data_IF_034661764430
#
_entry.id   IF_034661764430
#
_cell.length_a   1.000
_cell.length_b   1.000
_cell.length_c   1.000
_cell.angle_alpha   90.00
_cell.angle_beta   90.00
_cell.angle_gamma   90.00
#
_symmetry.space_group_name_H-M   'P 1'
#
loop_
_entity.id
_entity.type
_entity.pdbx_description
1 polymer ?
#
# COMPACT_ATOMS: atom_id res chain seq x y z
N UNK A 1 -78.95 29.35 -19.88
CA UNK A 1 -79.10 30.79 -20.47
C UNK A 1 -79.90 31.03 -19.63
N UNK A 2 -79.31 32.06 -18.25
CA UNK A 2 -79.43 33.01 -17.51
C UNK A 2 -79.57 34.28 -18.28
N UNK A 3 -80.50 34.86 -18.02
CA UNK A 3 -80.42 36.61 -18.65
C UNK A 3 -80.06 37.38 -17.55
N UNK A 4 -78.88 37.44 -17.87
CA UNK A 4 -78.07 38.80 -16.80
C UNK A 4 -78.71 40.00 -17.50
N UNK A 5 -79.71 40.03 -16.52
CA UNK A 5 -80.44 41.76 -16.71
C UNK A 5 -78.58 42.70 -16.62
N UNK A 6 -78.83 43.25 -17.81
CA UNK A 6 -77.65 44.32 -17.86
C UNK A 6 -78.26 45.64 -17.66
N UNK A 7 -78.27 46.14 -15.91
CA UNK A 7 -78.49 47.51 -15.85
C UNK A 7 -77.88 48.31 -16.67
N UNK A 8 -78.60 49.06 -16.82
CA UNK A 8 -78.31 50.58 -17.78
C UNK A 8 -77.70 51.31 -17.01
N UNK A 9 -76.38 51.23 -15.96
CA UNK A 9 -76.01 52.77 -15.52
C UNK A 9 -75.92 54.31 -16.10
N UNK A 10 -77.03 54.77 -15.70
CA UNK A 10 -76.92 56.05 -16.89
C UNK A 10 -75.26 56.72 -16.63
N UNK A 11 -75.10 56.70 -18.36
CA UNK A 11 -73.45 57.37 -17.83
C UNK A 11 -73.42 58.78 -17.59
N UNK A 12 -72.76 59.22 -16.50
CA UNK A 12 -72.10 60.32 -16.01
C UNK A 12 -71.80 61.02 -16.97
N UNK A 13 -71.79 62.62 -17.17
CA UNK A 13 -71.29 63.26 -18.61
C UNK A 13 -69.93 64.02 -17.17
N UNK A 14 -68.92 63.34 -18.05
CA UNK A 14 -67.87 64.08 -17.28
C UNK A 14 -66.81 64.71 -17.50
N UNK A 15 -65.97 65.84 -17.68
CA UNK A 15 -65.17 66.63 -18.87
C UNK A 15 -64.33 65.33 -19.08
N UNK A 16 -63.29 65.43 -19.98
CA UNK A 16 -62.37 64.79 -21.13
C UNK A 16 -61.43 65.57 -21.28
N UNK A 17 -60.99 66.89 -20.71
CA UNK A 17 -60.03 67.76 -21.16
C UNK A 17 -58.85 67.36 -20.52
N UNK A 18 -58.84 67.23 -19.53
CA UNK A 18 -57.44 66.85 -18.86
C UNK A 18 -57.09 65.22 -18.76
N UNK A 19 -55.65 64.71 -18.89
CA UNK A 19 -55.30 63.41 -19.00
C UNK A 19 -55.58 62.80 -17.61
N UNK A 20 -55.49 63.76 -16.23
CA UNK A 20 -56.07 62.98 -15.26
C UNK A 20 -57.77 62.45 -14.98
N UNK A 21 -58.49 63.16 -15.72
CA UNK A 21 -60.09 62.80 -15.69
C UNK A 21 -59.97 61.90 -16.61
N UNK A 22 -59.43 61.99 -17.91
CA UNK A 22 -59.34 60.76 -18.89
C UNK A 22 -59.18 59.57 -17.83
N UNK A 23 -57.70 59.12 -17.27
CA UNK A 23 -57.36 58.66 -16.58
C UNK A 23 -58.40 57.49 -15.52
N UNK A 24 -59.06 58.30 -15.14
CA UNK A 24 -59.95 58.08 -13.91
C UNK A 24 -61.66 57.56 -14.18
N UNK A 25 -62.02 57.81 -15.20
CA UNK A 25 -63.31 58.38 -15.77
C UNK A 25 -63.84 56.95 -17.12
N UNK A 26 -62.81 57.08 -17.64
CA UNK A 26 -62.60 55.95 -18.81
C UNK A 26 -63.41 54.21 -18.00
N UNK A 27 -64.23 53.73 -18.43
CA UNK A 27 -64.83 52.95 -17.94
C UNK A 27 -64.63 51.44 -18.97
N UNK A 28 -63.01 50.69 -18.34
CA UNK A 28 -62.19 49.66 -19.21
C UNK A 28 -62.70 48.49 -18.49
N UNK A 29 -63.98 48.55 -17.78
CA UNK A 29 -64.03 46.77 -17.36
C UNK A 29 -64.23 45.92 -17.52
N UNK A 30 -65.00 46.02 -18.63
CA UNK A 30 -65.38 45.16 -19.70
C UNK A 30 -64.13 44.14 -20.58
N UNK A 31 -63.22 45.15 -21.05
CA UNK A 31 -62.08 44.93 -21.48
C UNK A 31 -61.03 44.24 -20.43
N UNK A 32 -61.28 44.59 -19.16
CA UNK A 32 -60.36 43.86 -17.90
C UNK A 32 -61.05 42.77 -17.66
N UNK A 33 -62.13 42.63 -17.52
CA UNK A 33 -62.91 41.25 -17.07
C UNK A 33 -62.74 40.57 -18.46
N UNK A 34 -63.13 40.95 -19.64
CA UNK A 34 -62.57 39.79 -20.55
C UNK A 34 -61.09 39.41 -21.01
N UNK A 35 -60.42 39.97 -20.15
CA UNK A 35 -58.89 39.92 -20.31
C UNK A 35 -58.87 38.94 -18.94
N UNK A 36 -59.19 39.20 -17.77
CA UNK A 36 -59.12 38.21 -16.67
C UNK A 36 -59.84 36.74 -16.85
N UNK A 37 -61.27 36.82 -17.90
CA UNK A 37 -61.80 35.28 -18.24
C UNK A 37 -60.83 34.66 -19.30
N UNK A 38 -60.17 35.52 -20.15
CA UNK A 38 -59.10 34.66 -20.92
C UNK A 38 -58.36 34.31 -19.87
N UNK A 39 -57.33 35.19 -19.28
CA UNK A 39 -56.59 34.35 -18.03
C UNK A 39 -56.88 33.33 -17.22
N UNK A 40 -58.24 33.48 -16.92
CA UNK A 40 -58.97 32.15 -16.13
C UNK A 40 -58.99 31.38 -16.85
N UNK A 41 -59.46 30.83 -18.38
CA UNK A 41 -59.51 29.95 -19.26
C UNK A 41 -58.14 29.39 -19.11
N UNK A 42 -56.97 30.05 -19.76
CA UNK A 42 -55.70 30.27 -19.96
C UNK A 42 -54.99 28.87 -18.65
N UNK A 43 -55.30 29.67 -17.47
CA UNK A 43 -55.30 28.92 -16.09
C UNK A 43 -55.67 27.48 -15.77
N UNK A 44 -57.10 27.07 -16.70
CA UNK A 44 -57.81 25.74 -15.88
C UNK A 44 -57.98 25.12 -17.88
N UNK A 45 -56.64 25.70 -18.43
CA UNK A 45 -56.17 24.80 -19.53
C UNK A 45 -56.87 25.30 -21.39
N UNK A 46 -57.19 26.53 -21.39
CA UNK A 46 -57.63 26.68 -22.47
C UNK A 46 -59.13 26.47 -22.51
N UNK A 47 -59.91 27.81 -23.60
CA UNK A 47 -61.37 27.42 -24.14
C UNK A 47 -61.54 25.83 -24.32
N UNK A 48 -62.91 25.76 -24.03
CA UNK A 48 -63.10 24.41 -24.76
C UNK A 48 -63.10 23.76 -26.13
N UNK A 49 -63.41 25.13 -26.64
CA UNK A 49 -63.63 25.13 -27.80
C UNK A 49 -61.91 24.95 -28.90
N UNK A 50 -61.01 24.74 -28.17
CA UNK A 50 -59.16 24.06 -28.81
C UNK A 50 -58.91 23.18 -28.28
N UNK A 51 -59.77 22.57 -27.36
CA UNK A 51 -59.59 20.95 -26.87
C UNK A 51 -59.89 19.95 -27.30
N UNK A 52 -59.28 18.61 -27.42
CA UNK A 52 -59.74 17.24 -28.28
C UNK A 52 -60.64 17.02 -27.26
N UNK A 53 -61.95 16.33 -28.31
CA UNK A 53 -62.08 15.38 -27.53
C UNK A 53 -62.05 14.08 -27.10
N UNK A 54 -61.10 13.47 -27.07
CA UNK A 54 -59.90 12.41 -26.11
C UNK A 54 -59.86 12.93 -25.45
N UNK A 55 -59.72 14.58 -24.63
CA UNK A 55 -59.51 15.12 -23.21
C UNK A 55 -60.46 15.08 -22.71
N UNK A 56 -61.92 15.46 -23.22
CA UNK A 56 -62.90 15.96 -22.51
C UNK A 56 -63.64 14.82 -22.20
N UNK A 57 -63.27 13.52 -22.90
CA UNK A 57 -64.63 12.51 -22.57
C UNK A 57 -63.55 11.79 -22.47
N UNK A 58 -63.64 10.62 -21.75
CA UNK A 58 -63.21 9.40 -21.31
C UNK A 58 -64.10 8.42 -21.48
N UNK A 59 -63.97 7.23 -22.57
CA UNK A 59 -65.01 6.48 -22.81
C UNK A 59 -64.43 5.33 -21.82
N UNK A 60 -65.91 4.77 -20.76
CA UNK A 60 -65.18 3.85 -19.42
C UNK A 60 -65.98 2.50 -20.18
N UNK A 61 -65.24 1.79 -20.75
CA UNK A 61 -65.81 0.85 -21.58
C UNK A 61 -65.74 -0.24 -20.79
N UNK A 62 -65.35 -0.67 -19.41
CA UNK A 62 -64.77 -1.78 -18.79
C UNK A 62 -65.32 -0.90 -17.68
N UNK A 63 -66.34 -2.20 -16.76
CA UNK A 63 -67.10 -2.02 -15.54
C UNK A 63 -66.11 -1.95 -14.14
N UNK A 64 -66.65 -0.87 -13.05
CA UNK A 64 -65.62 -0.75 -12.14
C UNK A 64 -65.65 -1.79 -11.39
N UNK A 65 -64.45 -2.43 -11.72
CA UNK A 65 -63.30 -3.19 -10.57
C UNK A 65 -62.20 -1.87 -10.10
N UNK A 66 -62.69 -1.54 -8.57
CA UNK A 66 -62.25 -0.45 -7.86
C UNK A 66 -60.57 -0.41 -8.64
N UNK A 67 -60.22 0.51 -9.40
CA UNK A 67 -58.78 0.49 -10.49
C UNK A 67 -57.74 0.69 -8.50
N UNK A 68 -57.25 -0.21 -7.69
CA UNK A 68 -56.40 0.08 -6.81
C UNK A 68 -55.14 0.71 -7.75
N UNK A 69 -54.72 2.03 -7.41
CA UNK A 69 -53.66 2.59 -7.77
C UNK A 69 -52.08 1.49 -7.45
N UNK A 70 -52.32 0.98 -8.58
CA UNK A 70 -50.67 0.64 -9.07
C UNK A 70 -50.15 0.94 -8.31
N UNK A 71 -49.91 0.01 -6.78
CA UNK A 71 -48.62 0.19 -5.53
C UNK A 71 -47.60 0.53 -6.48
N UNK A 72 -46.82 1.62 -6.53
CA UNK A 72 -45.44 1.81 -7.40
C UNK A 72 -44.59 1.07 -6.97
N UNK A 73 -43.31 0.07 -7.46
CA UNK A 73 -42.25 -0.42 -6.58
C UNK A 73 -41.59 0.72 -6.03
N UNK A 74 -40.69 -0.04 -4.70
CA UNK A 74 -39.93 1.27 -4.14
C UNK A 74 -39.19 1.64 -4.89
N UNK A 75 -38.72 1.00 -5.74
CA UNK A 75 -37.92 1.83 -7.29
C UNK A 75 -38.45 2.78 -8.04
N UNK A 76 -39.47 2.51 -8.25
CA UNK A 76 -40.34 3.76 -8.79
C UNK A 76 -40.81 4.83 -8.18
N UNK A 77 -41.25 4.56 -7.06
CA UNK A 77 -41.58 5.70 -5.74
C UNK A 77 -40.03 6.64 -5.53
N UNK A 78 -39.30 6.20 -5.57
CA UNK A 78 -37.27 6.74 -5.49
C UNK A 78 -36.91 7.60 -6.72
N UNK A 79 -37.89 7.48 -7.88
CA UNK A 79 -37.46 8.10 -9.03
C UNK A 79 -39.09 9.19 -9.23
N UNK A 80 -39.36 9.44 -8.70
CA UNK A 80 -40.81 10.47 -8.33
C UNK A 80 -39.93 11.46 -7.64
N UNK A 81 -40.20 12.94 -8.21
CA UNK A 81 -39.98 14.10 -7.15
C UNK A 81 -40.41 13.75 -5.72
N UNK A 82 -39.42 13.85 -4.47
CA UNK A 82 -39.61 14.11 -2.96
C UNK A 82 -40.99 14.85 -3.71
N UNK A 83 -41.91 15.15 -2.02
CA UNK A 83 -42.97 15.66 -1.98
C UNK A 83 -42.31 16.79 -1.75
N UNK A 84 -41.42 17.14 -0.85
CA UNK A 84 -40.97 18.96 -0.72
C UNK A 84 -41.39 19.78 -2.05
N UNK A 85 -40.51 18.85 -3.07
CA UNK A 85 -40.72 19.50 -4.62
C UNK A 85 -41.54 19.44 -5.39
N UNK A 86 -42.95 19.05 -5.23
CA UNK A 86 -44.11 18.81 -5.27
C UNK A 86 -44.63 20.61 -5.54
N UNK A 87 -44.26 21.81 -4.75
CA UNK A 87 -44.68 23.01 -4.94
C UNK A 87 -44.23 23.31 -5.77
N UNK A 88 -42.90 23.27 -6.39
CA UNK A 88 -41.96 23.49 -7.34
C UNK A 88 -43.09 23.42 -8.65
N UNK A 89 -43.76 22.39 -8.64
CA UNK A 89 -44.10 22.28 -10.20
C UNK A 89 -44.80 23.51 -10.14
N UNK A 90 -45.22 23.40 -11.62
CA UNK A 90 -46.33 24.70 -11.89
C UNK A 90 -47.60 23.80 -11.96
N UNK A 91 -48.45 24.14 -11.16
CA UNK A 91 -50.22 23.68 -11.13
C UNK A 91 -50.46 24.07 -12.05
N UNK A 92 -49.98 24.95 -12.81
CA UNK A 92 -51.35 25.72 -14.03
C UNK A 92 -50.77 25.50 -15.47
N UNK A 93 -51.43 25.05 -15.75
CA UNK A 93 -51.37 24.86 -17.46
C UNK A 93 -50.52 25.81 -18.49
N UNK A 94 -50.51 26.98 -18.24
CA UNK A 94 -50.04 27.83 -18.63
C UNK A 94 -48.41 27.21 -18.80
N UNK A 95 -47.46 27.34 -20.17
CA UNK A 95 -46.48 27.51 -20.36
C UNK A 95 -45.01 28.04 -19.75
N UNK A 96 -44.21 28.02 -18.92
CA UNK A 96 -43.72 28.65 -18.60
C UNK A 96 -42.96 29.84 -19.34
N UNK A 97 -42.98 31.21 -19.09
CA UNK A 97 -42.61 32.63 -20.30
C UNK A 97 -40.81 32.32 -20.66
N UNK A 98 -40.57 31.46 -19.73
CA UNK A 98 -38.94 31.62 -20.05
C UNK A 98 -38.40 29.72 -20.56
N UNK A 99 -38.65 29.46 -21.52
CA UNK A 99 -38.80 28.08 -21.96
C UNK A 99 -37.33 27.78 -21.75
N UNK A 100 -35.97 28.13 -21.81
CA UNK A 100 -35.12 27.72 -20.79
C UNK A 100 -34.62 28.50 -19.99
N UNK A 101 -34.08 27.89 -18.37
CA UNK A 101 -33.45 28.38 -17.62
C UNK A 101 -32.12 27.88 -17.85
N UNK A 102 -31.10 28.60 -17.30
CA UNK A 102 -30.02 28.31 -16.95
C UNK A 102 -29.45 27.52 -15.79
N UNK A 103 -28.97 26.04 -16.54
CA UNK A 103 -28.92 25.09 -15.42
C UNK A 103 -27.54 24.84 -15.85
N UNK A 104 -26.59 24.39 -14.19
CA UNK A 104 -25.25 24.06 -14.07
C UNK A 104 -25.54 22.70 -15.33
N UNK A 105 -24.34 22.38 -16.33
CA UNK A 105 -24.12 21.51 -17.28
C UNK A 105 -23.57 20.31 -16.81
N UNK A 106 -24.01 19.01 -16.83
CA UNK A 106 -23.31 18.28 -16.06
C UNK A 106 -21.70 17.38 -16.98
N UNK A 107 -21.13 16.45 -16.41
CA UNK A 107 -19.48 16.83 -16.58
C UNK A 107 -19.53 15.78 -17.93
N UNK A 108 -19.85 15.27 -18.50
CA UNK A 108 -20.61 14.79 -19.76
C UNK A 108 -20.66 15.84 -20.95
N UNK A 109 -21.69 16.98 -20.19
CA UNK A 109 -22.16 18.00 -21.34
C UNK A 109 -20.84 18.62 -21.62
N UNK A 110 -19.87 19.10 -20.46
CA UNK A 110 -19.02 20.14 -20.25
C UNK A 110 -17.76 19.60 -21.07
N UNK A 111 -17.80 18.10 -21.96
CA UNK A 111 -16.84 17.60 -22.84
C UNK A 111 -17.07 18.64 -23.82
N UNK A 112 -15.50 18.85 -24.44
CA UNK A 112 -15.63 19.50 -25.58
C UNK A 112 -15.98 18.29 -26.86
N UNK A 113 -16.37 18.89 -27.92
CA UNK A 113 -17.01 17.87 -29.06
C UNK A 113 -15.52 16.93 -29.73
N UNK A 114 -14.80 17.42 -29.35
CA UNK A 114 -13.47 16.38 -29.68
C UNK A 114 -13.09 15.26 -28.77
N UNK A 115 -13.58 15.83 -27.34
CA UNK A 115 -12.73 14.82 -26.83
C UNK A 115 -13.68 13.54 -26.71
N UNK A 116 -15.27 14.32 -26.90
CA UNK A 116 -16.18 12.85 -27.30
C UNK A 116 -15.94 11.76 -28.23
N UNK A 117 -16.17 12.40 -29.48
CA UNK A 117 -15.50 11.73 -30.85
C UNK A 117 -14.33 10.76 -30.23
N UNK A 118 -13.06 11.16 -29.57
CA UNK A 118 -11.99 10.54 -29.35
C UNK A 118 -12.64 9.40 -28.72
N UNK A 119 -12.97 9.36 -27.50
CA UNK A 119 -13.94 8.61 -26.02
C UNK A 119 -15.01 7.34 -27.24
N UNK A 120 -15.41 7.65 -27.77
CA UNK A 120 -16.19 7.00 -28.76
C UNK A 120 -15.53 6.05 -29.58
N UNK A 121 -14.30 6.53 -30.13
CA UNK A 121 -13.57 6.19 -31.56
C UNK A 121 -12.92 4.93 -30.38
N UNK A 122 -12.46 5.42 -29.22
CA UNK A 122 -11.72 4.20 -28.18
C UNK A 122 -12.93 2.96 -28.37
N UNK A 123 -13.70 3.25 -27.89
CA UNK A 123 -14.88 2.15 -27.17
C UNK A 123 -15.27 1.34 -28.61
N UNK A 124 -15.17 1.83 -29.65
CA UNK A 124 -16.02 1.56 -30.76
C UNK A 124 -14.65 0.10 -31.28
N UNK A 125 -13.04 0.72 -31.06
CA UNK A 125 -12.01 0.16 -30.88
C UNK A 125 -11.62 -1.18 -29.84
N UNK A 126 -13.04 -1.00 -29.23
CA UNK A 126 -12.41 -2.07 -27.76
C UNK A 126 -11.74 -1.27 -26.51
N UNK A 127 -10.95 -0.18 -26.90
CA UNK A 127 -10.15 0.09 -25.77
C UNK A 127 -10.89 0.87 -24.95
N UNK A 128 -10.72 0.29 -23.78
CA UNK A 128 -11.26 1.29 -22.34
C UNK A 128 -10.77 0.88 -21.70
N UNK A 129 -10.11 2.87 -21.02
CA UNK A 129 -9.41 2.98 -19.54
C UNK A 129 -9.55 2.03 -18.52
N UNK A 130 -8.93 1.95 -18.11
CA UNK A 130 -8.18 1.23 -16.73
C UNK A 130 -9.34 1.00 -15.74
N UNK A 131 -9.62 2.91 -15.30
CA UNK A 131 -10.28 3.36 -14.39
C UNK A 131 -12.16 2.71 -14.34
N UNK A 132 -12.00 2.58 -15.89
CA UNK A 132 -13.52 2.01 -16.39
C UNK A 132 -13.71 0.71 -15.95
N UNK A 133 -12.78 -0.09 -15.85
CA UNK A 133 -12.64 -1.29 -15.66
C UNK A 133 -13.06 -1.96 -14.45
N UNK A 134 -11.93 -1.07 -13.71
CA UNK A 134 -11.92 -1.34 -12.33
C UNK A 134 -13.29 -0.63 -11.30
N UNK A 135 -13.91 0.46 -11.87
CA UNK A 135 -15.06 0.60 -11.88
C UNK A 135 -16.09 -0.62 -11.73
N UNK A 136 -15.97 -1.26 -12.74
CA UNK A 136 -17.16 -2.31 -13.44
C UNK A 136 -16.70 -3.23 -12.07
N UNK A 137 -15.67 -3.97 -11.82
CA UNK A 137 -14.94 -4.80 -11.29
C UNK A 137 -15.51 -4.41 -9.33
N UNK A 138 -15.43 -3.40 -8.94
CA UNK A 138 -15.89 -2.64 -7.82
C UNK A 138 -17.59 -2.72 -7.80
N UNK A 139 -18.32 -2.43 -9.22
CA UNK A 139 -19.35 -2.45 -8.78
C UNK A 139 -19.73 -3.70 -8.86
N UNK A 140 -19.17 -4.52 -9.24
CA UNK A 140 -19.86 -6.01 -9.43
C UNK A 140 -19.66 -6.59 -8.03
N UNK A 141 -18.60 -6.41 -7.30
CA UNK A 141 -18.11 -6.75 -6.13
C UNK A 141 -19.21 -6.17 -4.90
N UNK A 142 -19.28 -4.62 -5.11
CA UNK A 142 -20.19 -4.32 -4.21
C UNK A 142 -21.74 -5.24 -4.63
N UNK A 143 -22.15 -5.56 -5.68
CA UNK A 143 -23.40 -6.03 -5.96
C UNK A 143 -23.48 -7.27 -5.62
N UNK A 144 -22.47 -8.10 -5.22
CA UNK A 144 -21.94 -9.51 -4.76
C UNK A 144 -21.93 -8.97 -3.22
N UNK A 145 -21.57 -8.74 -2.52
CA UNK A 145 -21.84 -8.37 -0.99
C UNK A 145 -22.77 -7.53 -0.71
N UNK A 146 -23.53 -6.96 -1.21
CA UNK A 146 -25.01 -6.85 -1.19
C UNK A 146 -26.06 -7.68 -1.16
N UNK A 147 -25.62 -8.82 -2.23
CA UNK A 147 -26.64 -10.20 -2.45
C UNK A 147 -26.46 -11.03 -0.95
N UNK A 148 -25.09 -11.07 -0.56
CA UNK A 148 -24.34 -11.77 0.91
C UNK A 148 -24.83 -11.34 2.02
N UNK A 149 -24.94 -9.83 1.73
CA UNK A 149 -25.38 -9.66 3.28
C UNK A 149 -26.81 -10.06 3.46
N UNK A 150 -27.24 -11.11 4.68
CA UNK A 150 -28.10 -11.94 5.13
C UNK A 150 -29.56 -10.29 4.96
N UNK A 151 -30.40 -10.50 4.23
CA UNK A 151 -31.47 -9.99 3.98
C UNK A 151 -33.20 -9.33 5.17
N UNK A 152 -32.37 -10.56 6.70
CA UNK A 152 -33.41 -10.69 7.90
C UNK A 152 -32.75 -9.39 8.66
N UNK A 153 -33.44 -9.04 9.55
CA UNK A 153 -32.83 -7.96 11.13
C UNK A 153 -31.54 -8.94 11.88
N UNK A 154 -30.91 -8.40 11.15
CA UNK A 154 -29.57 -9.29 12.59
C UNK A 154 -29.82 -8.11 13.47
N UNK A 155 -30.18 -8.88 14.48
CA UNK A 155 -30.40 -7.95 15.60
C UNK A 155 -28.88 -7.18 16.06
N UNK A 156 -28.20 -6.36 15.77
CA UNK A 156 -27.34 -5.71 15.58
C UNK A 156 -26.81 -5.04 17.09
N UNK A 157 -27.69 -5.89 17.80
CA UNK A 157 -27.28 -5.38 19.43
C UNK A 157 -27.31 -6.40 20.61
N UNK A 158 -26.47 -7.00 20.67
CA UNK A 158 -25.85 -8.08 21.80
C UNK A 158 -26.48 -7.39 22.68
N UNK A 159 -27.44 -7.80 23.74
CA UNK A 159 -28.02 -7.93 24.76
C UNK A 159 -26.55 -7.44 26.26
N UNK A 160 -25.80 -8.19 26.16
CA UNK A 160 -24.90 -8.30 26.95
C UNK A 160 -23.66 -7.31 26.65
N UNK A 161 -23.53 -6.87 25.24
CA UNK A 161 -22.74 -5.24 25.20
C UNK A 161 -23.33 -4.43 25.40
N UNK A 162 -23.86 -4.37 27.31
CA UNK A 162 -24.35 -3.28 27.94
C UNK A 162 -22.76 -2.21 26.87
N UNK A 163 -23.39 -1.35 26.17
CA UNK A 163 -22.71 -0.21 26.08
C UNK A 163 -22.49 0.96 27.53
N UNK A 164 -21.60 0.46 28.18
CA UNK A 164 -21.35 1.55 29.43
C UNK A 164 -20.45 2.71 28.28
N UNK A 165 -21.48 3.50 28.16
CA UNK A 165 -21.40 4.64 27.86
C UNK A 165 -19.86 5.50 28.29
N UNK A 166 -19.13 5.91 27.35
CA UNK A 166 -18.00 6.42 27.62
C UNK A 166 -18.13 7.52 29.44
N UNK A 167 -19.11 7.82 29.75
CA UNK A 167 -19.48 7.67 31.42
C UNK A 167 -20.17 6.42 32.20
N UNK A 168 -19.26 5.65 32.31
CA UNK A 168 -19.28 4.54 32.87
C UNK A 168 -19.87 4.51 34.46
N UNK A 169 -20.39 5.40 34.96
CA UNK A 169 -21.37 5.55 36.30
C UNK A 169 -21.99 7.27 36.42
N UNK A 170 -21.79 8.04 35.62
CA UNK A 170 -22.49 9.61 35.38
C UNK A 170 -24.20 9.27 35.12
N UNK A 171 -24.86 10.27 35.84
CA UNK A 171 -26.18 10.08 35.64
C UNK A 171 -26.44 11.15 34.13
N UNK A 172 -26.00 10.65 32.91
CA UNK A 172 -26.17 11.08 31.68
C UNK A 172 -27.60 10.96 30.96
N UNK A 173 -28.46 10.39 32.11
CA UNK A 173 -29.96 10.63 31.41
C UNK A 173 -30.60 11.61 30.92
N UNK A 174 -30.21 12.74 31.47
CA UNK A 174 -30.87 14.27 30.93
C UNK A 174 -29.98 15.15 29.84
N UNK A 175 -28.77 14.51 29.37
CA UNK A 175 -27.78 14.87 28.35
C UNK A 175 -28.75 14.29 27.02
N UNK A 176 -28.59 14.89 25.80
CA UNK A 176 -29.05 14.82 24.69
C UNK A 176 -27.72 13.75 23.97
N UNK A 177 -27.91 12.78 23.37
CA UNK A 177 -26.71 12.01 22.60
C UNK A 177 -26.21 13.34 21.55
N UNK A 178 -27.07 14.24 20.88
CA UNK A 178 -26.13 15.38 20.37
C UNK A 178 -25.14 16.28 21.22
N UNK A 179 -25.69 16.62 22.23
CA UNK A 179 -24.70 17.18 23.10
C UNK A 179 -23.49 16.33 23.42
N UNK A 180 -24.15 15.31 24.02
CA UNK A 180 -22.85 14.65 24.06
C UNK A 180 -21.52 14.35 23.05
N UNK A 181 -22.09 14.18 21.85
CA UNK A 181 -21.54 14.16 20.52
C UNK A 181 -20.62 15.71 20.60
N UNK A 182 -21.27 16.85 20.65
CA UNK A 182 -21.43 17.88 20.07
C UNK A 182 -19.75 18.35 21.24
N UNK A 183 -20.25 18.55 22.76
CA UNK A 183 -19.39 18.85 23.49
C UNK A 183 -18.42 17.80 23.95
N UNK A 184 -18.77 16.29 23.85
CA UNK A 184 -16.99 15.47 23.95
C UNK A 184 -16.02 15.87 22.93
N UNK A 185 -16.15 16.83 22.58
CA UNK A 185 -15.06 17.07 21.31
C UNK A 185 -14.44 15.70 20.87
N UNK A 186 -14.82 14.83 20.09
CA UNK A 186 -14.23 13.90 19.27
C UNK A 186 -13.34 12.89 20.32
N UNK A 187 -13.72 12.19 21.73
CA UNK A 187 -13.83 11.38 22.46
C UNK A 187 -13.52 10.19 21.80
N UNK A 188 -14.47 9.95 20.98
CA UNK A 188 -14.27 8.12 20.15
C UNK A 188 -13.10 8.59 18.78
N UNK A 189 -12.14 9.00 19.18
CA UNK A 189 -10.90 9.03 18.18
C UNK A 189 -11.07 7.30 17.81
N UNK A 190 -11.35 7.22 16.86
CA UNK A 190 -11.36 5.84 15.98
C UNK A 190 -9.91 5.40 15.75
N UNK A 191 -9.30 4.58 16.75
CA UNK A 191 -7.97 3.52 17.62
C UNK A 191 -7.86 3.75 15.86
N UNK A 192 -6.67 3.99 15.71
CA UNK A 192 -5.60 3.78 14.29
C UNK A 192 -5.45 2.42 13.57
N UNK A 193 -5.84 1.85 12.69
CA UNK A 193 -6.20 0.07 12.18
C UNK A 193 -4.90 -0.35 12.40
N UNK A 194 -3.45 0.12 12.99
CA UNK A 194 -1.85 0.13 13.11
C UNK A 194 -1.66 -0.65 14.43
N UNK A 195 -2.04 0.26 15.02
CA UNK A 195 -2.52 -0.12 16.50
C UNK A 195 -3.08 -1.29 17.05
N UNK A 196 -4.54 -1.94 16.41
CA UNK A 196 -4.59 -3.34 16.44
C UNK A 196 -4.51 -4.26 16.06
N UNK A 197 -3.19 -4.25 15.21
CA UNK A 197 -2.38 -5.00 14.29
C UNK A 197 -2.08 -5.73 14.94
N UNK A 198 -1.92 -7.15 15.20
CA UNK A 198 -0.94 -8.10 15.71
C UNK A 198 0.49 -8.05 15.36
N UNK A 199 2.03 -8.15 16.05
CA UNK A 199 2.86 -7.56 15.64
C UNK A 199 3.64 -8.55 14.78
N UNK A 200 3.33 -9.71 15.44
CA UNK A 200 3.80 -11.31 14.86
C UNK A 200 2.40 -12.72 14.84
N UNK A 201 2.53 -13.43 14.33
CA UNK A 201 2.22 -14.46 13.78
C UNK A 201 2.30 -15.47 15.29
N UNK A 202 2.90 -15.27 15.76
CA UNK A 202 3.45 -16.47 16.93
C UNK A 202 2.74 -16.46 17.96
N UNK A 203 2.33 -17.61 18.44
CA UNK A 203 1.46 -18.02 19.87
C UNK A 203 2.45 -16.76 20.97
N UNK A 204 1.02 -16.95 21.74
CA UNK A 204 1.72 -16.25 23.05
C UNK A 204 2.83 -16.79 23.86
N UNK A 205 2.43 -18.02 23.78
CA UNK A 205 2.91 -19.33 24.89
C UNK A 205 3.19 -20.24 23.73
N UNK A 206 4.62 -20.66 22.96
CA UNK A 206 4.71 -21.91 22.84
C UNK A 206 4.59 -23.20 23.18
N UNK A 207 4.21 -24.37 22.91
CA UNK A 207 4.45 -25.17 23.51
C UNK A 207 5.65 -25.60 24.03
N UNK A 208 6.05 -26.53 24.88
CA UNK A 208 7.31 -27.12 25.12
C UNK A 208 7.59 -28.10 24.60
N UNK A 209 8.34 -28.64 24.20
CA UNK A 209 8.84 -29.97 23.71
C UNK A 209 8.67 -31.02 24.85
N UNK A 210 8.36 -31.98 24.44
CA UNK A 210 7.98 -33.09 24.77
C UNK A 210 8.77 -33.80 25.96
N UNK A 211 9.92 -33.79 25.73
CA UNK A 211 11.27 -34.51 26.33
C UNK A 211 11.42 -33.48 27.53
N UNK A 212 10.78 -32.66 27.84
CA UNK A 212 10.77 -31.65 28.94
C UNK A 212 9.64 -31.92 30.24
N UNK A 213 8.31 -32.99 29.77
CA UNK A 213 7.76 -33.48 30.79
C UNK A 213 8.56 -33.86 31.61
N UNK A 214 7.68 -34.26 32.84
CA UNK A 214 8.06 -34.52 34.35
C UNK A 214 8.54 -36.07 33.66
N UNK A 215 7.52 -37.00 33.27
CA UNK A 215 7.79 -38.40 32.85
C UNK A 215 8.13 -38.46 31.33
N UNK A 216 8.78 -38.08 30.37
CA UNK A 216 8.85 -37.92 29.18
C UNK A 216 8.82 -39.59 28.55
N UNK A 217 8.65 -39.93 27.38
CA UNK A 217 8.99 -41.06 26.92
C UNK A 217 10.89 -41.13 26.49
N UNK A 218 10.83 -42.13 26.37
CA UNK A 218 12.85 -42.44 25.96
C UNK A 218 13.12 -41.71 24.89
N UNK A 219 12.15 -41.94 23.45
CA UNK A 219 12.45 -41.24 22.10
C UNK A 219 12.33 -39.84 22.82
N UNK A 220 11.35 -39.12 23.43
CA UNK A 220 11.35 -38.04 23.12
C UNK A 220 12.22 -36.90 24.04
N UNK A 221 12.58 -37.39 25.23
CA UNK A 221 13.91 -37.25 26.12
C UNK A 221 14.82 -37.31 25.20
N UNK A 222 15.61 -38.17 24.25
CA UNK A 222 16.70 -38.50 23.18
C UNK A 222 16.97 -37.17 22.74
N UNK A 223 15.25 -36.98 21.77
CA UNK A 223 15.30 -36.26 20.91
C UNK A 223 15.32 -34.59 21.20
N UNK A 224 15.11 -34.63 22.78
CA UNK A 224 15.25 -33.21 22.90
C UNK A 224 16.89 -32.88 23.41
N UNK A 225 17.82 -34.19 24.15
CA UNK A 225 19.02 -33.99 24.54
C UNK A 225 20.28 -33.97 22.97
N UNK A 226 19.51 -34.17 21.87
CA UNK A 226 20.13 -33.92 21.04
C UNK A 226 19.91 -32.92 20.18
N UNK A 227 18.76 -32.06 20.12
CA UNK A 227 18.84 -30.65 20.19
C UNK A 227 20.05 -29.94 20.99
N UNK A 228 19.62 -30.07 22.90
CA UNK A 228 20.92 -29.29 23.30
C UNK A 228 22.23 -29.69 22.87
N UNK A 229 22.13 -31.01 22.47
CA UNK A 229 23.91 -31.61 22.30
C UNK A 229 24.39 -30.61 20.86
N UNK A 230 23.54 -30.33 19.92
CA UNK A 230 23.66 -29.72 18.65
C UNK A 230 24.06 -28.08 18.95
N UNK A 231 23.22 -27.90 19.37
CA UNK A 231 23.37 -26.51 20.35
C UNK A 231 24.42 -25.80 20.87
N UNK A 232 25.44 -26.97 21.80
CA UNK A 232 25.65 -26.84 22.98
C UNK A 232 27.27 -27.01 21.65
N UNK A 233 27.12 -28.06 20.68
CA UNK A 233 28.03 -28.53 19.83
C UNK A 233 28.79 -27.09 18.51
N UNK A 234 27.67 -26.45 18.49
CA UNK A 234 27.47 -25.43 17.94
C UNK A 234 28.80 -23.96 18.76
N UNK A 235 28.06 -23.81 19.78
CA UNK A 235 28.71 -22.88 21.22
C UNK A 235 30.40 -23.74 20.66
N UNK A 236 30.60 -24.71 21.29
CA UNK A 236 32.19 -25.19 21.53
C UNK A 236 32.73 -24.89 19.86
N UNK A 237 32.21 -25.15 18.52
CA UNK A 237 32.64 -24.65 17.31
C UNK A 237 32.85 -23.26 17.74
N UNK A 238 32.06 -22.23 17.80
CA UNK A 238 32.34 -20.85 17.99
C UNK A 238 33.40 -20.01 18.92
N UNK A 239 33.33 -20.99 19.80
CA UNK A 239 34.74 -21.23 21.13
C UNK A 239 35.90 -21.21 20.48
N UNK A 240 35.98 -22.54 19.92
CA UNK A 240 37.53 -22.81 19.06
C UNK A 240 37.24 -21.94 18.03
N UNK A 241 36.71 -21.41 17.16
CA UNK A 241 36.96 -21.06 16.01
C UNK A 241 37.47 -19.14 16.36
N UNK A 242 36.69 -18.80 17.49
CA UNK A 242 37.18 -17.52 18.33
C UNK A 242 38.75 -17.79 18.92
N UNK A 243 38.74 -18.74 19.39
CA UNK A 243 40.10 -18.93 19.93
C UNK A 243 41.31 -18.95 19.21
N UNK A 244 40.69 -19.57 18.01
CA UNK A 244 41.78 -20.03 16.85
C UNK A 244 41.68 -18.52 16.02
N UNK A 245 41.43 -17.61 15.68
CA UNK A 245 41.38 -16.52 15.50
C UNK A 245 42.01 -15.43 16.14
N UNK A 246 41.57 -15.39 17.29
CA UNK A 246 42.58 -14.49 18.49
C UNK A 246 43.98 -14.86 19.21
N UNK A 247 43.54 -16.16 19.83
CA UNK A 247 44.59 -16.42 20.61
C UNK A 247 45.68 -17.32 20.02
N UNK A 248 44.90 -18.30 19.30
CA UNK A 248 46.36 -19.00 18.09
C UNK A 248 47.21 -18.53 17.30
N UNK A 249 46.68 -16.87 16.47
CA UNK A 249 46.46 -15.77 15.34
C UNK A 249 48.00 -15.19 16.00
N UNK A 250 47.93 -14.85 17.43
CA UNK A 250 48.61 -13.70 17.69
C UNK A 250 49.81 -14.49 18.56
N UNK A 251 50.64 -14.87 18.20
CA UNK A 251 51.92 -15.60 19.22
C UNK A 251 52.57 -14.16 20.08
N UNK A 252 52.45 -14.59 21.02
CA UNK A 252 52.91 -13.77 22.24
C UNK A 252 54.34 -13.83 22.31
N UNK A 253 55.42 -13.08 21.39
CA UNK A 253 56.52 -13.08 21.08
C UNK A 253 57.58 -12.05 22.39
N UNK A 254 58.39 -12.49 23.13
CA UNK A 254 59.10 -11.95 23.79
C UNK A 254 59.70 -10.52 23.06
N UNK A 255 60.52 -9.38 23.88
CA UNK A 255 60.52 -7.89 23.40
C UNK A 255 62.11 -8.04 22.71
N UNK A 256 62.54 -9.11 23.07
CA UNK A 256 64.21 -9.26 22.81
C UNK A 256 64.24 -10.15 21.40
N UNK A 257 63.12 -11.20 21.20
CA UNK A 257 62.69 -11.68 19.80
C UNK A 257 62.04 -10.56 18.64
N UNK A 258 60.83 -9.90 19.21
CA UNK A 258 60.70 -8.85 18.23
C UNK A 258 61.59 -8.06 17.65
N UNK A 259 62.48 -7.49 18.39
CA UNK A 259 63.93 -6.66 18.16
C UNK A 259 64.84 -7.17 17.35
N UNK A 260 64.67 -8.65 17.11
CA UNK A 260 65.62 -9.38 16.67
C UNK A 260 65.11 -9.58 14.79
N UNK A 261 63.23 -10.24 15.08
CA UNK A 261 62.82 -10.36 13.89
C UNK A 261 62.64 -8.48 13.03
N UNK A 262 63.03 -7.38 13.97
CA UNK A 262 62.84 -5.96 12.88
C UNK A 262 63.82 -5.75 12.51
N UNK A 263 65.00 -6.48 13.20
CA UNK A 263 66.08 -6.14 12.39
C UNK A 263 66.26 -7.33 11.37
N UNK A 264 66.42 -8.47 11.15
CA UNK A 264 65.99 -9.10 10.23
C UNK A 264 64.91 -8.50 8.96
N UNK A 265 64.01 -8.08 9.26
CA UNK A 265 63.05 -7.32 8.40
C UNK A 265 63.82 -6.22 7.68
N UNK A 266 64.43 -5.44 8.31
CA UNK A 266 65.05 -4.17 7.91
C UNK A 266 66.19 -4.22 7.06
N UNK A 267 66.46 -5.73 6.92
CA UNK A 267 67.64 -5.95 6.13
C UNK A 267 67.33 -6.37 5.16
N UNK A 268 66.41 -7.17 5.10
CA UNK A 268 65.93 -7.89 3.99
C UNK A 268 65.49 -7.42 2.43
N UNK A 269 65.68 -5.42 2.75
CA UNK A 269 65.43 -5.00 1.29
C UNK A 269 66.79 -4.28 0.90
N UNK A 270 68.01 -4.99 1.61
CA UNK A 270 69.66 -4.99 0.54
C UNK A 270 69.63 -5.69 -0.19
N UNK A 271 69.53 -5.86 -1.06
CA UNK A 271 69.90 -6.83 -2.33
C UNK A 271 70.66 -6.39 -3.05
N UNK A 272 72.14 -6.92 -3.37
CA UNK A 272 73.60 -6.50 -3.73
C UNK A 272 73.36 -6.36 -5.00
N UNK A 273 73.33 -5.64 -6.07
CA UNK A 273 73.32 -4.87 -7.32
C UNK A 273 74.18 -5.95 -8.17
N UNK A 274 73.16 -6.57 -9.01
CA UNK A 274 73.70 -7.46 -9.68
C UNK A 274 73.15 -6.85 -11.26
N UNK A 275 73.84 -5.76 -12.05
CA UNK A 275 73.76 -5.80 -13.30
C UNK A 275 74.68 -6.71 -14.13
N UNK A 276 73.72 -6.85 -15.67
CA UNK A 276 74.06 -7.29 -16.77
C UNK A 276 73.14 -7.31 -17.40
N UNK A 277 73.72 -6.19 -18.58
CA UNK A 277 73.49 -6.58 -19.96
C UNK A 277 72.33 -6.11 -21.08
N UNK A 278 72.25 -5.05 -21.47
CA UNK A 278 71.42 -4.56 -22.44
C UNK A 278 72.04 -5.48 -24.05
N UNK A 279 71.32 -5.32 -24.99
CA UNK A 279 71.60 -5.74 -26.54
C UNK A 279 70.76 -5.70 -27.00
N UNK A 280 70.57 -4.33 -28.07
CA UNK A 280 69.87 -3.65 -28.98
C UNK A 280 69.91 -4.62 -30.49
N UNK A 281 68.94 -4.46 -31.06
CA UNK A 281 68.94 -4.26 -32.48
C UNK A 281 67.47 -4.43 -33.55
N UNK A 282 66.88 -3.41 -34.03
CA UNK A 282 66.80 -3.33 -35.39
C UNK A 282 65.41 -4.24 -36.24
N UNK A 283 64.20 -3.69 -36.24
CA UNK A 283 63.83 -3.44 -37.93
C UNK A 283 62.60 -3.94 -38.42
N UNK A 284 62.28 -3.66 -39.79
CA UNK A 284 61.11 -2.23 -39.78
C UNK A 284 59.28 -2.54 -40.28
N UNK A 285 59.04 -1.93 -40.40
CA UNK A 285 57.62 -1.26 -40.69
C UNK A 285 57.25 -1.71 -42.08
N UNK A 286 56.22 -2.32 -42.95
CA UNK A 286 56.23 -2.20 -44.24
C UNK A 286 56.11 -1.07 -45.18
N UNK A 287 56.54 -0.72 -45.33
CA UNK A 287 56.64 0.79 -46.69
C UNK A 287 55.97 0.17 -47.86
N UNK A 288 54.56 0.55 -48.10
CA UNK A 288 53.81 0.24 -49.54
C UNK A 288 53.78 1.40 -50.80
N UNK A 289 55.06 0.51 -51.27
CA UNK A 289 55.62 1.10 -52.42
C UNK A 289 54.34 1.97 -53.44
N UNK A 290 54.61 3.02 -53.94
CA UNK A 290 53.84 3.89 -54.50
C UNK A 290 53.73 3.25 -55.94
N UNK A 291 51.87 3.55 -56.25
CA UNK A 291 51.74 3.29 -57.43
C UNK A 291 51.08 4.40 -58.60
N UNK A 292 52.51 3.78 -60.01
CA UNK A 292 52.57 4.62 -61.20
C UNK A 292 50.86 4.09 -62.00
N UNK A 293 50.88 5.27 -62.54
CA UNK A 293 49.62 5.21 -63.80
C UNK A 293 49.62 4.13 -65.16
N UNK A 294 51.03 3.83 -65.16
CA UNK A 294 51.68 3.13 -66.61
C UNK A 294 51.52 1.54 -66.62
N UNK A 295 50.95 1.11 -64.98
CA UNK A 295 50.45 -0.35 -64.94
C UNK A 295 49.54 -0.82 -65.30
N UNK A 296 48.90 -0.47 -66.59
CA UNK A 296 47.50 -0.87 -67.53
C UNK A 296 47.93 -2.28 -67.41
N UNK A 297 46.80 -3.22 -66.60
CA UNK A 297 46.49 -4.43 -66.36
C UNK A 297 46.46 -5.10 -67.97
N UNK A 298 47.36 -6.14 -68.29
CA UNK A 298 46.91 -6.68 -69.55
C UNK A 298 45.30 -7.58 -69.69
N UNK A 299 45.04 -7.95 -70.18
CA UNK A 299 44.30 -8.81 -70.66
C UNK A 299 43.69 -10.37 -69.52
N UNK A 300 44.91 -11.21 -69.96
CA UNK A 300 45.12 -12.00 -68.97
C UNK A 300 45.56 -11.90 -67.39
N UNK A 301 46.02 -10.60 -67.16
CA UNK A 301 45.74 -10.65 -65.90
C UNK A 301 44.55 -10.20 -65.31
N UNK A 302 43.67 -8.97 -66.24
CA UNK A 302 42.35 -8.80 -65.90
C UNK A 302 41.30 -10.38 -65.62
N UNK A 303 41.34 -11.41 -66.78
CA UNK A 303 40.89 -12.84 -66.29
C UNK A 303 41.24 -13.63 -65.00
N UNK A 304 42.99 -13.61 -64.74
CA UNK A 304 43.31 -14.47 -63.22
C UNK A 304 42.88 -13.63 -62.29
N UNK A 305 42.54 -11.62 -62.49
CA UNK A 305 42.06 -11.30 -61.35
C UNK A 305 40.47 -11.23 -61.32
N UNK A 306 39.81 -11.62 -62.51
CA UNK A 306 37.98 -12.17 -61.96
C UNK A 306 38.27 -13.22 -61.39
N UNK A 307 39.16 -14.42 -62.05
CA UNK A 307 39.25 -15.83 -61.45
C UNK A 307 38.97 -15.51 -59.92
N UNK A 308 40.22 -14.81 -59.59
CA UNK A 308 40.87 -15.18 -58.02
C UNK A 308 39.45 -14.28 -57.30
N UNK A 309 39.12 -13.08 -57.69
CA UNK A 309 37.93 -12.78 -56.75
C UNK A 309 36.55 -13.45 -56.74
N UNK A 310 36.47 -14.53 -58.04
CA UNK A 310 35.31 -15.74 -57.86
C UNK A 310 35.86 -16.21 -56.95
N UNK A 311 36.70 -17.18 -57.11
CA UNK A 311 37.94 -17.70 -56.15
C UNK A 311 37.39 -17.23 -54.48
N UNK A 312 38.18 -15.89 -53.93
CA UNK A 312 37.64 -15.07 -52.89
C UNK A 312 36.01 -15.00 -52.26
N UNK A 313 35.04 -14.93 -53.35
CA UNK A 313 33.91 -15.00 -53.03
C UNK A 313 33.41 -16.50 -52.73
N UNK A 314 34.01 -17.25 -53.70
CA UNK A 314 33.86 -18.69 -53.09
C UNK A 314 34.00 -19.50 -51.83
N UNK A 315 35.00 -18.68 -51.54
CA UNK A 315 35.78 -18.84 -49.86
C UNK A 315 35.15 -18.23 -48.79
N UNK A 316 34.26 -17.10 -49.38
CA UNK A 316 33.78 -16.02 -48.35
C UNK A 316 32.47 -17.02 -48.11
N UNK A 317 31.75 -17.34 -49.04
CA UNK A 317 30.74 -17.75 -49.13
C UNK A 317 30.48 -19.88 -48.27
N UNK A 318 31.81 -20.20 -48.77
CA UNK A 318 32.04 -21.47 -47.98
C UNK A 318 32.37 -21.61 -46.26
N UNK A 319 33.11 -20.41 -46.06
CA UNK A 319 33.32 -19.84 -44.50
C UNK A 319 31.72 -19.42 -44.11
N UNK A 320 30.99 -18.81 -44.52
CA UNK A 320 29.53 -18.47 -44.18
C UNK A 320 28.78 -19.76 -44.05
N UNK A 321 28.95 -20.51 -44.83
CA UNK A 321 28.07 -21.96 -44.64
C UNK A 321 28.85 -22.47 -43.58
N UNK A 322 29.92 -23.02 -43.19
CA UNK A 322 30.81 -23.59 -42.09
C UNK A 322 30.48 -23.10 -40.97
N UNK A 323 30.14 -21.51 -40.65
CA UNK A 323 29.67 -20.77 -39.83
C UNK A 323 28.02 -21.16 -39.79
N UNK A 324 27.34 -21.14 -40.50
CA UNK A 324 25.89 -21.71 -40.08
C UNK A 324 25.66 -22.91 -39.15
N UNK A 325 26.56 -23.96 -39.93
CA UNK A 325 26.77 -25.35 -39.44
C UNK A 325 27.26 -25.49 -37.90
N UNK A 326 28.11 -24.70 -38.14
CA UNK A 326 28.71 -24.29 -36.55
C UNK A 326 27.58 -23.88 -35.59
N UNK A 327 27.03 -22.67 -36.20
CA UNK A 327 25.70 -22.28 -34.97
C UNK A 327 24.77 -23.12 -35.11
N UNK A 328 24.31 -24.34 -36.01
CA UNK A 328 23.84 -24.86 -35.71
C UNK A 328 23.31 -25.57 -34.49
N UNK A 329 25.26 -26.57 -34.76
CA UNK A 329 25.06 -27.16 -33.68
C UNK A 329 25.63 -26.31 -32.19
N UNK A 330 25.73 -24.96 -32.05
CA UNK A 330 26.33 -24.28 -30.78
C UNK A 330 24.85 -24.00 -30.28
N UNK A 331 23.83 -24.04 -31.26
CA UNK A 331 22.21 -24.23 -30.21
C UNK A 331 21.82 -24.62 -29.28
N UNK A 332 22.45 -26.50 -29.75
CA UNK A 332 22.26 -27.36 -28.49
C UNK A 332 22.75 -26.80 -26.79
N UNK A 333 24.15 -26.09 -27.31
CA UNK A 333 24.34 -25.61 -26.08
C UNK A 333 23.80 -24.57 -25.66
N UNK A 334 23.61 -23.65 -25.92
CA UNK A 334 22.44 -22.79 -25.78
C UNK A 334 21.24 -22.68 -25.41
N UNK A 335 20.64 -23.86 -26.09
CA UNK A 335 19.41 -24.45 -25.41
C UNK A 335 19.63 -24.95 -24.07
N UNK A 336 20.25 -25.66 -23.97
CA UNK A 336 21.05 -26.38 -22.22
C UNK A 336 21.85 -25.32 -21.40
N UNK A 337 22.06 -24.37 -21.96
CA UNK A 337 21.63 -23.31 -21.14
C UNK A 337 21.07 -21.97 -20.48
N UNK A 338 20.23 -22.37 -21.44
CA UNK A 338 18.86 -22.01 -20.99
C UNK A 338 18.23 -22.34 -20.03
N UNK A 339 18.03 -24.03 -20.64
CA UNK A 339 17.18 -24.74 -19.25
C UNK A 339 18.01 -24.84 -18.14
N UNK A 340 19.27 -24.78 -17.84
CA UNK A 340 19.95 -24.77 -16.81
C UNK A 340 20.05 -23.21 -16.02
N UNK A 341 19.87 -22.16 -16.48
CA UNK A 341 19.55 -21.10 -16.27
C UNK A 341 18.12 -21.02 -15.97
N UNK A 342 17.04 -21.64 -16.24
CA UNK A 342 15.70 -21.51 -16.12
C UNK A 342 15.50 -21.91 -14.41
N UNK A 343 16.35 -23.47 -14.37
CA UNK A 343 15.93 -24.44 -13.34
C UNK A 343 16.70 -23.97 -12.42
N UNK A 344 17.63 -22.96 -11.93
CA UNK A 344 18.31 -22.29 -11.31
C UNK A 344 17.79 -21.01 -10.94
N UNK A 345 16.88 -20.49 -11.80
CA UNK A 345 15.86 -19.22 -11.17
C UNK A 345 14.86 -20.16 -10.58
N UNK A 346 14.22 -20.78 -11.39
CA UNK A 346 13.22 -21.42 -10.41
C UNK A 346 13.54 -22.28 -9.14
N UNK A 347 14.46 -23.00 -8.83
CA UNK A 347 14.95 -23.57 -7.53
C UNK A 347 15.75 -21.84 -6.39
N UNK A 348 16.28 -20.70 -7.14
CA UNK A 348 16.42 -19.85 -6.41
C UNK A 348 14.43 -18.51 -6.31
N UNK A 349 13.77 -18.79 -6.79
CA UNK A 349 12.32 -18.52 -6.44
C UNK A 349 11.66 -19.45 -5.76
N UNK A 350 11.76 -20.58 -5.44
CA UNK A 350 11.37 -21.75 -4.53
C UNK A 350 11.66 -20.93 -3.38
N UNK A 351 12.90 -20.97 -3.28
CA UNK A 351 13.99 -20.72 -2.10
C UNK A 351 12.99 -19.06 -1.56
N UNK A 352 13.24 -18.52 -2.53
CA UNK A 352 12.56 -17.40 -2.22
C UNK A 352 11.30 -16.60 -1.58
N UNK A 353 10.44 -17.74 -1.62
CA UNK A 353 9.09 -17.38 -1.68
C UNK A 353 9.09 -18.53 -0.14
N UNK A 354 10.12 -19.69 -0.01
CA UNK A 354 10.00 -20.41 1.54
C UNK A 354 10.83 -19.68 2.07
N UNK A 355 11.61 -18.49 2.00
CA UNK A 355 11.87 -17.49 3.13
C UNK A 355 11.07 -16.55 3.60
N UNK A 356 10.39 -16.25 2.54
CA UNK A 356 9.25 -14.91 2.30
C UNK A 356 8.21 -15.55 3.56
N UNK A 357 7.83 -16.89 3.53
CA UNK A 357 6.52 -17.75 4.54
C UNK A 357 7.59 -17.61 5.80
N UNK A 358 9.00 -18.06 5.82
CA UNK A 358 9.50 -18.47 7.16
C UNK A 358 9.71 -16.80 7.73
N UNK A 359 10.07 -15.72 7.19
CA UNK A 359 9.66 -14.27 7.25
C UNK A 359 8.60 -13.96 8.41
N UNK A 360 7.72 -13.98 7.82
CA UNK A 360 6.10 -14.30 8.75
C UNK A 360 6.78 -14.39 10.29
N UNK A 361 7.13 -15.71 10.35
CA UNK A 361 7.20 -16.90 11.96
C UNK A 361 8.41 -15.91 12.49
N UNK A 362 9.33 -15.42 11.56
CA UNK A 362 10.76 -15.25 12.47
C UNK A 362 10.84 -13.64 12.91
N UNK A 363 11.71 -13.59 14.01
CA UNK A 363 11.62 -12.18 14.96
C UNK A 363 12.65 -11.14 14.03
N UNK A 364 12.21 -9.80 13.82
CA UNK A 364 12.66 -8.92 13.23
C UNK A 364 13.47 -8.17 14.40
N UNK A 365 14.44 -7.75 13.62
CA UNK A 365 15.45 -6.69 14.62
C UNK A 365 14.55 -5.05 15.09
N UNK A 366 14.50 -5.58 15.97
CA UNK A 366 13.81 -4.17 16.41
C UNK A 366 15.20 -3.18 17.26
N UNK A 367 16.03 -3.90 17.63
CA UNK A 367 16.86 -2.66 18.00
C UNK A 367 18.32 -3.22 17.33
N UNK A 368 19.52 -2.23 17.99
CA UNK A 368 20.77 -2.53 17.21
C UNK A 368 21.23 -3.78 17.80
N UNK A 369 20.49 -4.35 19.00
CA UNK A 369 21.01 -6.16 19.52
C UNK A 369 20.09 -6.94 18.72
N UNK A 370 20.65 -8.13 17.81
CA UNK A 370 19.97 -8.96 17.84
C UNK A 370 18.76 -9.86 18.66
N UNK A 371 17.86 -10.84 18.76
CA UNK A 371 17.50 -11.70 19.50
C UNK A 371 17.92 -12.53 19.79
N UNK A 372 18.79 -13.34 20.87
CA UNK A 372 19.05 -14.31 21.07
C UNK A 372 17.95 -15.67 22.10
N UNK A 373 17.81 -16.58 21.22
CA UNK A 373 16.82 -17.37 21.71
C UNK A 373 17.02 -17.92 23.41
N UNK A 374 16.38 -18.06 24.44
CA UNK A 374 16.57 -18.54 25.56
C UNK A 374 17.44 -20.61 25.40
N UNK A 375 18.22 -20.74 26.42
CA UNK A 375 18.47 -22.31 26.22
C UNK A 375 17.66 -22.82 26.63
N UNK A 376 17.65 -24.07 26.38
CA UNK A 376 16.45 -25.22 26.05
C UNK A 376 16.22 -25.26 27.70
N UNK A 377 15.67 -25.58 29.29
CA UNK A 377 15.51 -26.00 29.99
C UNK A 377 15.43 -27.68 29.48
N UNK A 378 16.11 -28.24 30.22
CA UNK A 378 16.04 -30.29 30.16
C UNK A 378 16.58 -30.60 31.53
N UNK A 379 16.21 -31.54 32.04
CA UNK A 379 16.56 -33.01 32.97
C UNK A 379 17.88 -33.98 32.54
N UNK A 380 18.56 -33.93 32.70
CA UNK A 380 19.28 -35.12 32.69
C UNK A 380 19.07 -36.62 33.30
N UNK A 381 19.55 -37.34 32.38
CA UNK A 381 18.82 -38.93 33.08
C UNK A 381 18.99 -39.08 34.39
N UNK A 382 19.91 -38.66 34.86
CA UNK A 382 19.70 -38.86 36.80
C UNK A 382 18.75 -37.72 37.55
N UNK A 383 18.44 -36.70 36.87
CA UNK A 383 17.27 -36.19 37.45
C UNK A 383 15.94 -36.36 37.11
N UNK A 384 15.81 -37.35 36.43
CA UNK A 384 14.52 -37.57 35.48
C UNK A 384 14.40 -38.51 36.75
N UNK A 385 12.92 -38.18 37.80
CA UNK A 385 12.67 -39.42 38.79
C UNK A 385 10.95 -39.78 38.43
N UNK A 386 10.29 -40.58 38.62
CA UNK A 386 9.01 -40.77 38.47
C UNK A 386 8.14 -40.67 39.55
N UNK A 387 8.22 -39.76 40.68
CA UNK A 387 7.95 -38.81 41.43
C UNK A 387 7.43 -37.27 41.32
N UNK A 388 6.52 -37.06 41.69
CA UNK A 388 6.35 -35.08 41.62
C UNK A 388 7.17 -34.89 42.60
N UNK A 389 7.27 -35.36 44.14
CA UNK A 389 7.83 -34.67 45.25
C UNK A 389 9.08 -34.44 45.28
N UNK A 390 9.66 -35.16 44.25
CA UNK A 390 11.17 -35.42 44.21
C UNK A 390 11.70 -34.72 43.16
N UNK A 391 11.36 -34.24 41.84
CA UNK A 391 11.28 -33.51 40.95
C UNK A 391 11.95 -31.84 41.11
N UNK A 392 12.79 -31.68 40.45
CA UNK A 392 13.93 -30.78 40.55
C UNK A 392 12.97 -29.85 39.43
N UNK A 393 12.29 -28.27 40.10
CA UNK A 393 11.45 -27.65 39.28
C UNK A 393 12.60 -26.95 38.43
N UNK A 394 12.54 -27.08 37.13
CA UNK A 394 13.88 -26.04 36.47
C UNK A 394 13.04 -24.70 36.12
N UNK A 395 14.04 -23.59 35.26
CA UNK A 395 13.34 -22.79 34.96
C UNK A 395 13.11 -21.15 35.76
N UNK A 396 13.02 -20.16 34.87
CA UNK A 396 12.26 -18.79 35.21
C UNK A 396 11.36 -18.65 34.52
N UNK A 397 9.97 -18.44 34.81
CA UNK A 397 8.90 -18.08 33.73
C UNK A 397 9.18 -16.57 33.49
N UNK A 398 9.19 -15.87 34.29
CA UNK A 398 9.14 -14.39 33.53
C UNK A 398 10.37 -14.28 32.48
N UNK A 399 11.56 -15.09 32.77
CA UNK A 399 12.59 -15.13 31.21
C UNK A 399 11.99 -15.72 30.65
N UNK A 400 11.37 -16.51 30.58
CA UNK A 400 10.67 -17.38 29.05
C UNK A 400 9.39 -16.31 28.35
N UNK A 401 8.47 -15.44 29.52
CA UNK A 401 7.74 -14.19 29.31
C UNK A 401 8.58 -13.31 28.34
N UNK A 402 9.42 -12.53 29.35
CA UNK A 402 10.56 -11.84 28.23
C UNK A 402 10.76 -12.09 26.97
N UNK A 403 11.50 -13.53 26.56
CA UNK A 403 12.01 -13.97 25.49
C UNK A 403 10.49 -14.25 24.43
N UNK A 404 9.53 -14.35 24.93
CA UNK A 404 8.40 -14.45 24.38
C UNK A 404 7.63 -13.37 23.77
N UNK A 405 8.04 -12.25 24.65
CA UNK A 405 7.64 -10.77 24.38
C UNK A 405 8.62 -10.23 22.95
N UNK A 406 10.27 -10.94 23.29
CA UNK A 406 10.78 -10.01 22.68
C UNK A 406 10.50 -11.11 21.20
N UNK A 407 10.50 -12.84 20.82
CA UNK A 407 10.40 -13.26 20.19
C UNK A 407 8.90 -12.85 19.09
N UNK A 408 8.13 -12.11 19.68
CA UNK A 408 6.68 -11.47 19.39
C UNK A 408 7.16 -10.22 18.54
N UNK A 409 7.85 -9.94 18.70
CA UNK A 409 8.52 -8.56 18.12
C UNK A 409 7.61 -7.05 19.08
N UNK A 410 7.42 -7.61 20.66
CA UNK A 410 6.29 -6.75 21.02
C UNK A 410 7.16 -6.02 22.15
N UNK A 411 8.44 -6.51 22.41
CA UNK A 411 9.60 -5.96 23.45
C UNK A 411 10.92 -5.79 22.15
N UNK A 412 11.79 -4.70 22.14
CA UNK A 412 12.94 -4.95 21.25
C UNK A 412 13.87 -5.70 22.41
N UNK A 413 14.56 -6.34 21.84
CA UNK A 413 16.27 -7.24 22.35
C UNK A 413 16.83 -5.59 23.48
N UNK A 414 17.01 -5.82 24.26
CA UNK A 414 18.03 -4.84 25.17
C UNK A 414 18.67 -5.98 26.36
N UNK A 415 20.01 -4.90 26.46
CA UNK A 415 20.86 -5.36 27.85
C UNK A 415 20.75 -4.48 29.22
N UNK A 416 20.68 -4.56 30.35
CA UNK A 416 21.30 -3.96 31.50
C UNK A 416 22.08 -3.28 31.56
N UNK A 417 21.72 -1.82 31.48
CA UNK A 417 22.44 -0.84 31.19
C UNK A 417 23.36 -0.54 32.95
N UNK A 418 24.30 -0.77 33.31
CA UNK A 418 24.17 -0.41 34.87
C UNK A 418 25.19 0.45 34.85
N UNK A 419 25.97 0.92 33.86
CA UNK A 419 26.96 2.66 34.36
C UNK A 419 25.76 3.27 33.38
N UNK A 420 25.46 4.39 33.54
CA UNK A 420 25.91 5.80 32.55
C UNK A 420 26.85 6.42 32.52
N UNK A 421 26.93 6.69 31.53
CA UNK A 421 28.50 7.11 31.33
C UNK A 421 28.51 9.34 32.14
N UNK A 422 28.09 9.21 33.16
CA UNK A 422 27.91 10.94 33.58
C UNK A 422 29.49 11.36 33.66
N UNK A 423 29.38 12.36 32.98
CA UNK A 423 30.51 13.12 33.03
C UNK A 423 31.49 13.15 34.48
N UNK A 424 32.26 13.61 34.51
CA UNK A 424 32.74 14.03 36.01
C UNK A 424 32.91 15.55 36.63
N UNK A 425 31.88 15.55 37.03
CA UNK A 425 31.80 16.97 37.51
C UNK A 425 32.72 17.39 38.83
N UNK A 426 33.57 18.58 38.55
CA UNK A 426 34.20 19.12 39.75
C UNK A 426 33.58 19.58 40.96
N UNK A 427 33.72 18.49 42.11
CA UNK A 427 33.09 18.92 43.32
C UNK A 427 33.85 19.71 43.87
N UNK A 428 33.00 20.96 44.46
CA UNK A 428 33.86 22.04 45.22
C UNK A 428 33.16 22.15 46.38
N UNK A 429 33.70 21.88 47.76
CA UNK A 429 33.77 22.35 48.84
C UNK A 429 32.60 23.87 48.97
N UNK A 430 31.63 24.19 49.54
CA UNK A 430 31.30 25.55 49.67
C UNK A 430 32.53 26.46 50.74
N UNK A 431 32.64 27.82 50.43
CA UNK A 431 33.70 27.92 50.67
C UNK A 431 33.35 28.05 52.73
N UNK A 432 32.29 28.29 53.03
CA UNK A 432 31.50 27.84 54.38
C UNK A 432 31.68 26.98 54.96
N UNK A 433 32.17 25.77 54.62
CA UNK A 433 32.19 24.30 54.90
C UNK A 433 34.07 24.06 54.69
N UNK A 434 34.46 25.06 54.40
CA UNK A 434 36.24 24.72 54.27
C UNK A 434 36.52 25.45 55.44
N UNK A 435 36.76 23.86 56.34
CA UNK A 435 38.00 24.08 57.71
C UNK A 435 39.43 24.24 57.08
N UNK A 436 39.86 24.73 57.52
CA UNK A 436 41.60 24.90 57.28
C UNK A 436 42.38 23.58 58.19
N UNK A 437 42.42 22.52 57.60
CA UNK A 437 43.45 21.68 58.35
C UNK A 437 44.57 22.36 58.26
N UNK A 438 45.00 21.68 59.24
CA UNK A 438 46.83 22.29 59.41
C UNK A 438 47.65 21.09 58.14
N UNK A 439 48.73 22.21 57.53
CA UNK A 439 49.50 21.04 56.57
C UNK A 439 49.65 19.67 56.93
N UNK A 440 49.19 18.83 55.96
CA UNK A 440 49.66 17.13 56.22
C UNK A 440 50.57 17.01 55.59
N UNK A 441 51.98 16.83 56.30
CA UNK A 441 53.04 16.82 55.79
C UNK A 441 53.23 15.24 54.86
N UNK A 442 53.16 15.56 53.40
CA UNK A 442 53.32 14.49 52.24
C UNK A 442 54.23 13.84 52.42
N UNK A 443 53.97 11.87 53.26
CA UNK A 443 54.43 10.96 52.73
C UNK A 443 54.72 10.51 51.44
N UNK A 444 56.25 10.86 50.81
CA UNK A 444 56.34 10.15 49.37
C UNK A 444 55.96 8.56 49.65
N UNK A 445 54.85 8.30 49.14
CA UNK A 445 54.81 6.53 48.52
C UNK A 445 55.96 6.29 47.91
N UNK A 446 56.84 5.53 48.68
CA UNK A 446 57.66 4.73 47.60
C UNK A 446 57.26 3.52 46.93
N UNK A 447 57.08 3.44 44.93
CA UNK A 447 56.51 2.55 44.37
C UNK A 447 56.78 1.30 44.83
N UNK A 448 56.29 0.14 44.95
CA UNK A 448 56.61 -1.40 44.83
C UNK A 448 55.98 -1.66 43.41
#
# INVERSE_FOLDING_TARGET
MELVEKSTKKKKKISKKNKKSWAKHIDNKDVEEFLDQQRLQERLGGPFSEKKDTELFVIDDVGSEKKSQKKLSKKERARLPLKCYGNLVNNCKIPDPVGRRTRVKTKEERKCRIRKSIEEAQRKNGIIPHKVLQSYQDRIFTLRKKKSEPKELIFEKDVWEEDKGVFGDADTAWLKTETIRHHAGTLKVSVPKDITKKKSVLPAVEPPHPGMSYNPTLKAHQDLLNIVAEKELEKVKEEAHIDRVTTQMFKKVTRQQKEAEWIEEMSQGLETVKDENEEPATGPLSYNPPTSFLNKKTLKQRRKQKEQKEAALARKYAKMEKKKKADISKMRFILKDIDDKEKKEELAAQIRKKKEELKVFQTKRLAAKKFVEADLEFNRKSELKGNLRSIKTGGNLLADRFYSLQKRNILAPSSKVTKFKKTKVKRFTKPSHKMEAPPTISRKKKKK
#
